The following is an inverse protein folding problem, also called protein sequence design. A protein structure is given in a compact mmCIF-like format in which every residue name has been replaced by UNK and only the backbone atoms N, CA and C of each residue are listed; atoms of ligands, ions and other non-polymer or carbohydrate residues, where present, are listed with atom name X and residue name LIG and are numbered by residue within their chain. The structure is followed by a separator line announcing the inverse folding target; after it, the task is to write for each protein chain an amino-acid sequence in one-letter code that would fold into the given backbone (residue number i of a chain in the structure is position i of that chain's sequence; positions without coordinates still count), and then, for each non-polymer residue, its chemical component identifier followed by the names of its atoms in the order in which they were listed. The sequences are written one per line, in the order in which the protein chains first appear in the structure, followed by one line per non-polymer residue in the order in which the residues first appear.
data_IF_643674448215
#
_entry.id   IF_643674448215
#
_cell.length_a   1.000
_cell.length_b   1.000
_cell.length_c   1.000
_cell.angle_alpha   90.00
_cell.angle_beta   90.00
_cell.angle_gamma   90.00
#
_symmetry.space_group_name_H-M   'P 1'
#
loop_
_entity.id
_entity.type
_entity.pdbx_description
1 polymer ?
2 polymer ?
3 non-polymer ?
4 non-polymer ?
5 water ?
#
# COMPACT_ATOMS: atom_id res chain seq x y z
N UNK A 3 -14.40 17.52 -9.95
CA UNK A 3 -15.47 16.84 -9.23
C UNK A 3 -15.83 15.52 -9.91
N UNK A 4 -16.96 14.94 -9.50
CA UNK A 4 -17.45 13.70 -10.08
C UNK A 4 -16.54 12.50 -9.81
N UNK A 5 -15.54 12.69 -8.95
CA UNK A 5 -14.64 11.61 -8.59
C UNK A 5 -15.35 10.62 -7.68
N UNK A 6 -14.90 9.36 -7.69
CA UNK A 6 -15.54 8.31 -6.90
C UNK A 6 -14.98 8.28 -5.48
N UNK A 7 -15.81 8.63 -4.47
CA UNK A 7 -15.29 8.68 -3.09
C UNK A 7 -14.90 7.33 -2.51
N UNK A 8 -13.80 7.29 -1.76
CA UNK A 8 -13.40 6.12 -1.00
C UNK A 8 -14.04 6.15 0.38
N UNK A 9 -14.17 4.99 1.01
CA UNK A 9 -14.76 4.91 2.34
C UNK A 9 -13.88 5.62 3.37
N UNK A 10 -12.56 5.46 3.22
CA UNK A 10 -11.61 6.05 4.15
C UNK A 10 -10.61 6.97 3.47
N UNK A 11 -9.98 7.81 4.28
CA UNK A 11 -8.87 8.66 3.84
C UNK A 11 -7.57 7.89 4.06
N UNK A 12 -6.73 7.86 3.05
CA UNK A 12 -5.46 7.14 3.12
C UNK A 12 -4.28 8.09 2.96
N UNK A 13 -3.17 7.74 3.61
CA UNK A 13 -1.96 8.56 3.56
C UNK A 13 -0.77 7.70 3.13
N UNK A 14 -0.04 8.17 2.12
CA UNK A 14 1.17 7.49 1.66
C UNK A 14 2.40 8.03 2.39
N UNK A 15 3.15 7.13 3.03
CA UNK A 15 4.39 7.48 3.70
C UNK A 15 5.58 6.92 2.95
N UNK A 16 6.68 7.67 2.96
CA UNK A 16 7.91 7.21 2.33
C UNK A 16 9.06 7.23 3.34
N UNK A 17 9.54 6.05 3.69
CA UNK A 17 10.69 5.93 4.59
C UNK A 17 11.95 6.17 3.80
N UNK A 18 12.62 7.29 4.08
CA UNK A 18 13.86 7.62 3.39
C UNK A 18 15.04 6.91 4.05
N UNK A 19 16.09 6.67 3.27
CA UNK A 19 17.32 6.10 3.79
C UNK A 19 18.29 7.20 4.20
N UNK A 20 18.19 7.63 5.46
CA UNK A 20 19.01 8.73 5.97
C UNK A 20 19.48 8.42 7.38
N UNK A 21 20.70 7.91 7.50
CA UNK A 21 21.22 7.47 8.79
C UNK A 21 21.57 8.65 9.71
N UNK A 22 21.44 9.87 9.21
CA UNK A 22 21.62 11.05 10.04
C UNK A 22 20.38 11.33 10.87
N UNK A 23 19.34 10.52 10.66
CA UNK A 23 18.09 10.63 11.41
C UNK A 23 17.73 9.31 12.07
N UNK A 24 16.87 9.36 13.08
CA UNK A 24 16.31 8.15 13.67
C UNK A 24 15.28 7.57 12.71
N UNK A 25 14.93 6.30 12.91
CA UNK A 25 14.00 5.61 12.03
C UNK A 25 12.67 6.37 11.90
N UNK A 26 12.16 6.84 13.03
CA UNK A 26 10.91 7.59 13.04
C UNK A 26 11.00 8.87 12.21
N UNK A 27 12.15 9.53 12.29
CA UNK A 27 12.37 10.78 11.56
C UNK A 27 12.48 10.55 10.06
N UNK A 28 12.84 9.34 9.66
CA UNK A 28 12.98 9.00 8.25
C UNK A 28 11.61 8.91 7.57
N UNK A 29 10.56 8.70 8.35
CA UNK A 29 9.22 8.57 7.80
C UNK A 29 8.70 9.90 7.25
N UNK A 30 8.57 9.97 5.93
CA UNK A 30 8.13 11.18 5.26
C UNK A 30 6.69 11.05 4.74
N UNK A 31 5.82 11.90 5.25
CA UNK A 31 4.42 11.94 4.83
C UNK A 31 4.30 12.67 3.49
N UNK A 32 3.95 11.92 2.44
CA UNK A 32 3.88 12.48 1.09
C UNK A 32 2.58 13.25 0.87
N UNK A 33 1.45 12.53 0.88
CA UNK A 33 0.15 13.16 0.72
C UNK A 33 -0.98 12.21 1.07
N UNK A 34 -2.20 12.75 1.14
CA UNK A 34 -3.40 11.97 1.43
C UNK A 34 -4.39 12.06 0.28
N UNK A 35 -5.30 11.09 0.20
CA UNK A 35 -6.33 11.07 -0.84
C UNK A 35 -7.57 10.32 -0.35
N UNK A 36 -8.71 10.59 -0.98
CA UNK A 36 -9.96 9.95 -0.55
C UNK A 36 -10.95 9.75 -1.70
N UNK A 37 -10.42 9.70 -2.92
CA UNK A 37 -11.20 9.25 -4.08
C UNK A 37 -10.34 8.33 -4.93
N UNK A 38 -10.98 7.51 -5.76
CA UNK A 38 -10.28 6.56 -6.60
C UNK A 38 -9.36 7.28 -7.60
N UNK A 39 -9.87 8.37 -8.17
CA UNK A 39 -9.13 9.09 -9.20
C UNK A 39 -7.88 9.76 -8.60
N UNK A 40 -8.03 10.28 -7.39
CA UNK A 40 -6.90 10.89 -6.70
C UNK A 40 -5.83 9.85 -6.35
N UNK A 41 -6.25 8.61 -6.14
CA UNK A 41 -5.29 7.54 -5.90
C UNK A 41 -4.45 7.30 -7.14
N UNK A 42 -5.10 7.19 -8.30
CA UNK A 42 -4.39 6.96 -9.55
C UNK A 42 -3.54 8.17 -9.93
N UNK A 43 -4.00 9.36 -9.53
CA UNK A 43 -3.22 10.57 -9.74
C UNK A 43 -1.88 10.45 -9.01
N UNK A 44 -1.92 10.00 -7.77
CA UNK A 44 -0.72 9.79 -6.98
C UNK A 44 0.12 8.67 -7.59
N UNK A 45 -0.52 7.56 -7.92
CA UNK A 45 0.18 6.38 -8.42
C UNK A 45 0.91 6.65 -9.73
N UNK A 46 0.29 7.44 -10.61
CA UNK A 46 0.87 7.73 -11.92
C UNK A 46 2.07 8.66 -11.86
N UNK A 47 2.35 9.20 -10.68
CA UNK A 47 3.41 10.22 -10.55
C UNK A 47 4.34 9.96 -9.36
N UNK A 48 4.35 8.72 -8.87
CA UNK A 48 5.41 8.27 -7.96
C UNK A 48 5.99 6.97 -8.49
N UNK A 49 7.28 6.76 -8.25
CA UNK A 49 7.97 5.58 -8.77
C UNK A 49 7.45 4.31 -8.13
N UNK A 50 7.29 3.23 -8.93
CA UNK A 50 6.96 1.94 -8.32
C UNK A 50 8.05 1.46 -7.37
N UNK A 51 7.73 0.50 -6.49
CA UNK A 51 8.68 -0.03 -5.51
C UNK A 51 9.99 -0.51 -6.14
N UNK A 52 9.91 -1.03 -7.37
CA UNK A 52 11.05 -1.62 -8.04
C UNK A 52 12.05 -0.59 -8.57
N UNK A 53 11.77 0.69 -8.34
CA UNK A 53 12.60 1.76 -8.89
C UNK A 53 13.21 2.67 -7.81
N UNK A 54 12.83 2.45 -6.55
CA UNK A 54 13.32 3.30 -5.47
C UNK A 54 14.44 2.60 -4.68
N UNK A 55 15.20 3.40 -3.95
CA UNK A 55 16.45 2.96 -3.31
C UNK A 55 16.24 1.84 -2.29
N UNK A 56 17.29 1.03 -2.11
CA UNK A 56 17.29 -0.03 -1.12
C UNK A 56 17.30 0.56 0.29
N UNK A 57 16.49 -0.01 1.17
CA UNK A 57 16.40 0.44 2.55
C UNK A 57 15.28 1.44 2.78
N UNK A 58 14.52 1.74 1.73
CA UNK A 58 13.37 2.64 1.81
C UNK A 58 12.07 1.84 1.77
N UNK A 59 11.00 2.44 2.29
CA UNK A 59 9.69 1.80 2.34
C UNK A 59 8.60 2.66 1.71
N UNK A 60 7.57 2.00 1.18
CA UNK A 60 6.30 2.63 0.88
C UNK A 60 5.27 2.11 1.88
N UNK A 61 4.54 3.03 2.51
CA UNK A 61 3.48 2.66 3.44
C UNK A 61 2.20 3.44 3.15
N UNK A 62 1.10 2.72 2.97
CA UNK A 62 -0.22 3.34 2.86
C UNK A 62 -1.04 3.00 4.09
N UNK A 63 -1.39 4.03 4.86
CA UNK A 63 -2.15 3.85 6.09
C UNK A 63 -3.34 4.80 6.15
N UNK A 64 -4.36 4.41 6.90
CA UNK A 64 -5.50 5.28 7.13
C UNK A 64 -5.05 6.56 7.80
N UNK A 65 -5.76 7.65 7.51
CA UNK A 65 -5.44 8.96 8.08
C UNK A 65 -5.36 8.89 9.61
N UNK A 66 -4.36 9.56 10.16
CA UNK A 66 -4.13 9.63 11.62
C UNK A 66 -3.57 8.34 12.21
N UNK A 67 -3.13 7.42 11.35
CA UNK A 67 -2.39 6.23 11.79
C UNK A 67 -1.01 6.22 11.16
N UNK A 68 0.02 6.34 12.00
CA UNK A 68 1.40 6.30 11.52
C UNK A 68 1.83 4.86 11.30
N UNK A 69 2.71 4.62 10.32
CA UNK A 69 3.18 3.26 10.03
C UNK A 69 4.26 2.80 11.00
N UNK A 70 3.93 2.76 12.30
CA UNK A 70 4.91 2.41 13.31
C UNK A 70 4.29 1.75 14.54
N UNK A 71 5.10 0.98 15.26
CA UNK A 71 4.65 0.25 16.44
C UNK A 71 4.08 1.16 17.52
N UNK A 72 4.60 2.38 17.58
CA UNK A 72 4.28 3.30 18.67
C UNK A 72 2.85 3.83 18.58
N UNK A 73 2.30 3.86 17.37
CA UNK A 73 0.96 4.37 17.17
C UNK A 73 -0.06 3.53 17.94
N UNK A 74 -0.99 4.20 18.60
CA UNK A 74 -1.98 3.54 19.44
C UNK A 74 -2.80 2.51 18.65
N UNK A 75 -2.92 2.72 17.35
CA UNK A 75 -3.69 1.82 16.49
C UNK A 75 -2.93 0.53 16.19
N UNK A 76 -1.63 0.52 16.47
CA UNK A 76 -0.78 -0.61 16.15
C UNK A 76 -0.22 -1.32 17.38
N UNK A 77 -0.32 -0.67 18.55
CA UNK A 77 0.28 -1.19 19.78
C UNK A 77 -0.08 -2.65 20.06
N UNK A 78 -1.37 -2.96 19.92
CA UNK A 78 -1.87 -4.31 20.19
C UNK A 78 -2.02 -5.12 18.90
N UNK A 79 -1.41 -4.64 17.83
CA UNK A 79 -1.62 -5.19 16.50
C UNK A 79 -0.54 -6.12 15.99
N UNK A 80 -0.67 -6.49 14.73
CA UNK A 80 0.27 -7.36 14.06
C UNK A 80 0.15 -7.21 12.55
N UNK A 81 0.89 -8.03 11.81
CA UNK A 81 0.93 -7.92 10.35
C UNK A 81 0.95 -9.26 9.66
N UNK A 82 0.22 -9.37 8.55
CA UNK A 82 0.35 -10.51 7.64
C UNK A 82 1.56 -10.28 6.74
N UNK A 83 2.59 -11.11 6.89
CA UNK A 83 3.81 -10.95 6.11
C UNK A 83 3.82 -11.86 4.89
N UNK A 84 4.14 -11.28 3.74
CA UNK A 84 4.31 -12.03 2.50
C UNK A 84 5.77 -11.93 2.06
N UNK A 85 6.47 -13.06 2.11
CA UNK A 85 7.89 -13.09 1.75
C UNK A 85 8.08 -13.25 0.25
N UNK A 86 8.94 -12.39 -0.31
CA UNK A 86 9.24 -12.43 -1.74
C UNK A 86 10.73 -12.72 -1.96
N UNK A 90 11.48 -10.64 -9.66
CA UNK A 90 10.91 -9.96 -10.83
C UNK A 90 10.40 -8.57 -10.43
N UNK A 91 10.73 -7.57 -11.26
CA UNK A 91 10.32 -6.20 -11.01
C UNK A 91 8.82 -6.04 -11.22
N UNK A 92 8.31 -6.58 -12.31
CA UNK A 92 6.89 -6.47 -12.65
C UNK A 92 6.02 -7.18 -11.63
N UNK A 93 6.47 -8.35 -11.18
CA UNK A 93 5.71 -9.15 -10.24
C UNK A 93 5.55 -8.42 -8.91
N UNK A 94 6.61 -7.76 -8.47
CA UNK A 94 6.60 -7.05 -7.20
C UNK A 94 5.70 -5.81 -7.25
N UNK A 95 5.81 -5.04 -8.32
CA UNK A 95 5.01 -3.83 -8.48
C UNK A 95 3.52 -4.15 -8.52
N UNK A 96 3.15 -5.16 -9.30
CA UNK A 96 1.76 -5.55 -9.45
C UNK A 96 1.17 -6.11 -8.17
N UNK A 97 1.97 -6.85 -7.41
CA UNK A 97 1.53 -7.40 -6.14
C UNK A 97 1.27 -6.27 -5.15
N UNK A 98 2.14 -5.27 -5.16
CA UNK A 98 1.98 -4.10 -4.30
C UNK A 98 0.71 -3.34 -4.67
N UNK A 99 0.49 -3.16 -5.97
CA UNK A 99 -0.69 -2.45 -6.46
C UNK A 99 -1.97 -3.18 -6.08
N UNK A 100 -1.97 -4.51 -6.23
CA UNK A 100 -3.14 -5.30 -5.89
C UNK A 100 -3.51 -5.16 -4.42
N UNK A 101 -2.49 -5.08 -3.56
CA UNK A 101 -2.72 -4.86 -2.14
C UNK A 101 -3.31 -3.48 -1.89
N UNK A 102 -2.78 -2.48 -2.58
CA UNK A 102 -3.28 -1.11 -2.46
C UNK A 102 -4.74 -1.04 -2.87
N UNK A 103 -5.10 -1.75 -3.94
CA UNK A 103 -6.47 -1.74 -4.44
C UNK A 103 -7.41 -2.50 -3.51
N UNK A 104 -6.89 -3.50 -2.81
CA UNK A 104 -7.67 -4.21 -1.79
C UNK A 104 -8.02 -3.26 -0.65
N UNK A 105 -7.04 -2.47 -0.23
CA UNK A 105 -7.22 -1.54 0.87
C UNK A 105 -8.26 -0.46 0.56
N UNK A 106 -8.01 0.31 -0.50
CA UNK A 106 -8.86 1.46 -0.80
C UNK A 106 -10.24 1.01 -1.26
N UNK A 107 -10.31 -0.15 -1.90
CA UNK A 107 -11.56 -0.70 -2.37
C UNK A 107 -12.37 -1.35 -1.25
N UNK A 108 -11.76 -1.45 -0.07
CA UNK A 108 -12.41 -2.02 1.11
C UNK A 108 -12.84 -3.47 0.87
N UNK A 109 -11.90 -4.30 0.45
CA UNK A 109 -12.18 -5.70 0.14
C UNK A 109 -12.38 -6.53 1.40
N UNK A 110 -11.94 -6.01 2.54
CA UNK A 110 -12.00 -6.73 3.82
C UNK A 110 -13.28 -6.42 4.59
N UNK A 111 -13.94 -7.46 5.07
CA UNK A 111 -15.15 -7.29 5.86
C UNK A 111 -14.86 -6.62 7.20
N UNK A 112 -13.75 -6.98 7.82
CA UNK A 112 -13.32 -6.36 9.07
C UNK A 112 -12.50 -5.11 8.77
N UNK A 113 -13.14 -4.12 8.17
CA UNK A 113 -12.44 -2.91 7.71
C UNK A 113 -11.81 -2.13 8.85
N UNK A 114 -12.50 -2.08 9.99
CA UNK A 114 -12.01 -1.33 11.15
C UNK A 114 -10.67 -1.87 11.64
N UNK A 115 -10.43 -3.16 11.38
CA UNK A 115 -9.19 -3.81 11.83
C UNK A 115 -8.03 -3.52 10.90
N UNK A 116 -8.31 -2.99 9.71
CA UNK A 116 -7.26 -2.62 8.78
C UNK A 116 -6.60 -1.31 9.21
N UNK A 117 -5.27 -1.31 9.24
CA UNK A 117 -4.49 -0.11 9.55
C UNK A 117 -3.81 0.42 8.29
N UNK A 118 -3.08 -0.45 7.61
CA UNK A 118 -2.41 -0.07 6.38
C UNK A 118 -1.57 -1.22 5.82
N UNK A 119 -0.75 -0.89 4.84
CA UNK A 119 0.17 -1.86 4.25
C UNK A 119 1.55 -1.25 4.08
N UNK A 120 2.58 -2.09 4.23
CA UNK A 120 3.96 -1.65 4.09
C UNK A 120 4.71 -2.59 3.15
N UNK A 121 5.51 -2.01 2.25
CA UNK A 121 6.41 -2.80 1.43
C UNK A 121 7.85 -2.41 1.74
N UNK A 122 8.62 -3.39 2.20
CA UNK A 122 10.03 -3.22 2.48
C UNK A 122 10.87 -3.58 1.26
N UNK A 123 11.77 -2.68 0.88
CA UNK A 123 12.66 -2.90 -0.25
C UNK A 123 14.09 -3.03 0.27
N UNK A 124 14.57 -4.26 0.32
CA UNK A 124 15.90 -4.56 0.81
C UNK A 124 16.68 -5.33 -0.26
N UNK A 125 18.00 -5.40 -0.09
CA UNK A 125 18.86 -6.05 -1.06
C UNK A 125 18.59 -7.53 -1.20
N UNK A 126 18.56 -8.24 -0.07
CA UNK A 126 18.35 -9.68 -0.07
C UNK A 126 16.98 -10.04 -0.66
N UNK A 127 15.93 -9.53 -0.03
CA UNK A 127 14.56 -9.81 -0.48
C UNK A 127 13.65 -8.62 -0.20
N UNK A 128 12.39 -8.75 -0.60
CA UNK A 128 11.41 -7.68 -0.42
C UNK A 128 10.14 -8.20 0.28
N UNK A 129 9.75 -7.51 1.35
CA UNK A 129 8.56 -7.88 2.11
C UNK A 129 7.38 -6.98 1.76
N UNK A 130 6.19 -7.58 1.70
CA UNK A 130 4.94 -6.84 1.65
C UNK A 130 4.08 -7.29 2.83
N UNK A 131 3.71 -6.33 3.68
CA UNK A 131 2.97 -6.63 4.90
C UNK A 131 1.69 -5.80 5.00
N UNK A 132 0.64 -6.43 5.55
CA UNK A 132 -0.62 -5.76 5.82
C UNK A 132 -0.82 -5.70 7.33
N UNK A 133 -0.86 -4.49 7.88
CA UNK A 133 -0.97 -4.30 9.32
C UNK A 133 -2.42 -4.26 9.79
N UNK A 134 -2.71 -4.96 10.89
CA UNK A 134 -4.05 -4.95 11.47
C UNK A 134 -3.99 -4.53 12.95
N UNK A 135 -5.14 -4.10 13.48
CA UNK A 135 -5.20 -3.40 14.76
C UNK A 135 -5.06 -4.30 15.98
N UNK A 136 -5.77 -5.43 15.99
CA UNK A 136 -5.79 -6.32 17.16
C UNK A 136 -5.33 -7.73 16.79
N UNK A 137 -4.10 -8.06 17.20
CA UNK A 137 -3.52 -9.35 16.88
C UNK A 137 -4.21 -10.51 17.59
N UNK A 138 -4.88 -10.20 18.69
CA UNK A 138 -5.61 -11.22 19.45
C UNK A 138 -7.01 -11.44 18.91
N UNK A 139 -7.41 -10.63 17.93
CA UNK A 139 -8.67 -10.83 17.23
C UNK A 139 -8.45 -11.78 16.07
N UNK A 140 -8.44 -13.08 16.38
CA UNK A 140 -8.11 -14.10 15.39
C UNK A 140 -9.14 -14.15 14.26
N UNK A 141 -10.41 -13.95 14.61
CA UNK A 141 -11.48 -13.93 13.62
C UNK A 141 -11.19 -12.91 12.53
N UNK A 142 -10.89 -11.68 12.93
CA UNK A 142 -10.60 -10.62 11.99
C UNK A 142 -9.32 -10.88 11.21
N UNK A 143 -8.27 -11.28 11.93
CA UNK A 143 -6.97 -11.54 11.32
C UNK A 143 -7.06 -12.60 10.23
N UNK A 144 -7.77 -13.68 10.52
CA UNK A 144 -7.90 -14.78 9.56
C UNK A 144 -8.72 -14.35 8.35
N UNK A 145 -9.80 -13.62 8.58
CA UNK A 145 -10.66 -13.17 7.49
C UNK A 145 -9.88 -12.28 6.54
N UNK A 146 -9.06 -11.40 7.10
CA UNK A 146 -8.21 -10.52 6.31
C UNK A 146 -7.19 -11.38 5.55
N UNK A 147 -6.65 -12.38 6.23
CA UNK A 147 -5.68 -13.27 5.62
C UNK A 147 -6.23 -13.99 4.40
N UNK A 148 -7.46 -14.49 4.51
CA UNK A 148 -8.09 -15.21 3.41
C UNK A 148 -8.38 -14.30 2.23
N UNK A 149 -8.79 -13.07 2.50
CA UNK A 149 -9.07 -12.11 1.45
C UNK A 149 -7.82 -11.81 0.63
N UNK A 150 -6.68 -11.72 1.31
CA UNK A 150 -5.41 -11.45 0.65
C UNK A 150 -5.04 -12.59 -0.29
N UNK A 151 -4.99 -13.81 0.26
CA UNK A 151 -4.63 -14.99 -0.53
C UNK A 151 -5.54 -15.14 -1.74
N UNK A 152 -6.82 -14.86 -1.55
CA UNK A 152 -7.79 -14.93 -2.64
C UNK A 152 -7.59 -13.81 -3.66
N UNK A 153 -7.52 -12.58 -3.16
CA UNK A 153 -7.39 -11.41 -4.02
C UNK A 153 -6.06 -11.40 -4.77
N UNK A 154 -4.96 -11.51 -4.03
CA UNK A 154 -3.63 -11.49 -4.63
C UNK A 154 -3.34 -12.76 -5.43
N UNK A 155 -4.25 -13.72 -5.38
CA UNK A 155 -4.10 -14.98 -6.10
C UNK A 155 -2.78 -15.66 -5.73
N UNK A 156 -2.41 -15.56 -4.45
CA UNK A 156 -1.19 -16.17 -3.96
C UNK A 156 -1.26 -17.69 -4.10
N UNK A 157 -0.30 -18.26 -4.81
CA UNK A 157 -0.21 -19.70 -4.96
C UNK A 157 0.31 -20.33 -3.69
N UNK A 158 0.29 -21.65 -3.64
CA UNK A 158 0.79 -22.38 -2.48
C UNK A 158 2.32 -22.32 -2.42
N UNK A 159 2.93 -21.69 -3.42
CA UNK A 159 4.38 -21.55 -3.47
C UNK A 159 4.89 -20.63 -2.38
N UNK A 160 4.25 -19.47 -2.23
CA UNK A 160 4.64 -18.49 -1.22
C UNK A 160 3.83 -18.66 0.07
N UNK A 161 4.36 -18.14 1.16
CA UNK A 161 3.76 -18.28 2.48
C UNK A 161 3.05 -17.01 2.93
N UNK A 162 2.18 -17.17 3.92
CA UNK A 162 1.42 -16.06 4.48
C UNK A 162 1.32 -16.25 5.99
N UNK A 163 2.08 -15.46 6.73
CA UNK A 163 2.21 -15.63 8.18
C UNK A 163 1.93 -14.34 8.93
N UNK A 164 1.17 -14.45 10.02
CA UNK A 164 0.81 -13.30 10.84
C UNK A 164 1.73 -13.19 12.05
N UNK A 165 2.29 -11.99 12.24
CA UNK A 165 3.25 -11.74 13.30
C UNK A 165 2.83 -10.55 14.16
N UNK A 166 2.87 -10.74 15.48
CA UNK A 166 2.58 -9.65 16.41
C UNK A 166 3.72 -8.64 16.42
N UNK A 167 3.38 -7.37 16.57
CA UNK A 167 4.39 -6.31 16.59
C UNK A 167 5.27 -6.44 17.83
N UNK A 168 4.70 -6.94 18.93
CA UNK A 168 5.44 -7.09 20.17
C UNK A 168 6.54 -8.15 20.03
N UNK A 169 6.22 -9.22 19.31
CA UNK A 169 7.21 -10.27 19.06
C UNK A 169 8.25 -9.80 18.05
N UNK A 170 7.87 -8.85 17.20
CA UNK A 170 8.77 -8.33 16.17
C UNK A 170 9.85 -7.45 16.77
N UNK A 171 9.45 -6.54 17.66
CA UNK A 171 10.37 -5.56 18.22
C UNK A 171 11.34 -6.18 19.22
N UNK A 172 11.04 -7.38 19.70
CA UNK A 172 11.93 -8.10 20.60
C UNK A 172 12.85 -9.06 19.84
N UNK A 173 12.61 -9.18 18.54
CA UNK A 173 13.43 -10.04 17.67
C UNK A 173 13.38 -11.49 18.13
N UNK A 178 11.55 -15.43 13.90
CA UNK A 178 10.39 -14.64 14.28
C UNK A 178 9.18 -15.54 14.51
N UNK A 179 8.39 -15.21 15.53
CA UNK A 179 7.22 -16.01 15.89
C UNK A 179 6.00 -15.61 15.06
N UNK A 180 5.46 -16.59 14.33
CA UNK A 180 4.22 -16.42 13.58
C UNK A 180 3.09 -17.18 14.26
N UNK A 181 2.04 -16.47 14.65
CA UNK A 181 0.94 -17.07 15.41
C UNK A 181 -0.17 -17.63 14.51
N UNK A 182 -0.28 -17.11 13.29
CA UNK A 182 -1.20 -17.65 12.30
C UNK A 182 -0.49 -17.90 10.97
N UNK A 183 -0.89 -18.95 10.28
CA UNK A 183 -0.37 -19.25 8.94
C UNK A 183 -1.49 -19.62 8.00
N UNK A 184 -1.41 -19.15 6.76
CA UNK A 184 -2.39 -19.46 5.73
C UNK A 184 -1.72 -19.59 4.36
N UNK B 8 -21.39 -0.16 3.23
CA UNK B 8 -19.98 0.03 2.94
C UNK B 8 -19.76 0.60 1.54
N UNK B 9 -18.95 1.64 1.44
CA UNK B 9 -18.52 2.19 0.14
C UNK B 9 -17.31 1.39 -0.34
N UNK B 10 -17.52 0.51 -1.31
CA UNK B 10 -16.46 -0.39 -1.76
C UNK B 10 -16.36 -0.46 -3.29
N UNK B 11 -15.25 -0.99 -3.77
CA UNK B 11 -15.01 -1.18 -5.20
C UNK B 11 -14.20 -2.44 -5.42
N UNK B 12 -14.59 -3.25 -6.42
CA UNK B 12 -13.78 -4.40 -6.79
C UNK B 12 -12.67 -3.92 -7.74
N UNK B 13 -11.72 -4.80 -8.02
CA UNK B 13 -10.55 -4.44 -8.80
C UNK B 13 -10.94 -3.95 -10.20
N UNK B 14 -12.00 -4.55 -10.76
CA UNK B 14 -12.47 -4.18 -12.09
C UNK B 14 -12.79 -2.69 -12.20
N UNK B 15 -13.59 -2.20 -11.27
CA UNK B 15 -14.04 -0.81 -11.29
C UNK B 15 -12.92 0.16 -10.95
N UNK B 16 -12.06 -0.22 -10.00
CA UNK B 16 -10.91 0.60 -9.64
C UNK B 16 -9.99 0.79 -10.83
N UNK B 17 -9.77 -0.29 -11.59
CA UNK B 17 -8.93 -0.24 -12.78
C UNK B 17 -9.58 0.60 -13.88
N UNK B 18 -10.90 0.50 -14.01
CA UNK B 18 -11.62 1.23 -15.04
C UNK B 18 -11.51 2.73 -14.84
N UNK B 19 -11.59 3.17 -13.59
CA UNK B 19 -11.54 4.60 -13.28
C UNK B 19 -10.13 5.17 -13.44
N UNK B 20 -9.15 4.29 -13.70
CA UNK B 20 -7.77 4.73 -13.85
C UNK B 20 -7.54 5.46 -15.17
N UNK B 21 -8.48 5.33 -16.10
CA UNK B 21 -8.36 5.94 -17.42
C UNK B 21 -9.13 7.26 -17.49
N UNK B 22 -9.61 7.72 -16.34
CA UNK B 22 -10.22 9.05 -16.25
C UNK B 22 -9.13 10.12 -16.37
N UNK B 23 -9.48 11.30 -16.91
CA UNK B 23 -8.48 12.37 -16.99
C UNK B 23 -7.95 12.79 -15.61
N UNK B 24 -8.83 12.76 -14.61
CA UNK B 24 -8.46 13.15 -13.26
C UNK B 24 -7.46 12.17 -12.63
N UNK B 25 -7.32 10.99 -13.24
CA UNK B 25 -6.39 9.98 -12.74
C UNK B 25 -4.98 10.20 -13.26
N UNK B 26 -4.80 11.24 -14.09
CA UNK B 26 -3.50 11.53 -14.70
C UNK B 26 -2.97 12.89 -14.29
N UNK B 27 -3.87 13.80 -13.93
CA UNK B 27 -3.47 15.13 -13.49
C UNK B 27 -2.67 15.04 -12.18
N UNK B 28 -1.86 16.06 -11.91
CA UNK B 28 -0.93 16.03 -10.78
C UNK B 28 -1.65 16.09 -9.44
N UNK B 29 -1.10 15.41 -8.41
CA UNK B 29 -1.67 15.49 -7.06
C UNK B 29 -1.74 16.93 -6.54
N UNK B 30 -2.64 17.17 -5.59
CA UNK B 30 -2.83 18.52 -5.04
C UNK B 30 -1.57 19.04 -4.38
N UNK B 31 -0.84 18.16 -3.69
CA UNK B 31 0.35 18.56 -2.93
C UNK B 31 1.63 18.41 -3.75
N UNK B 32 1.51 18.45 -5.07
CA UNK B 32 2.64 18.23 -5.96
C UNK B 32 3.82 19.15 -5.65
N UNK B 33 3.54 20.42 -5.36
CA UNK B 33 4.60 21.38 -5.07
C UNK B 33 5.37 20.97 -3.81
N UNK B 34 4.65 20.61 -2.76
CA UNK B 34 5.28 20.22 -1.51
C UNK B 34 5.99 18.88 -1.67
N UNK B 35 5.46 18.02 -2.54
CA UNK B 35 6.09 16.74 -2.83
C UNK B 35 7.43 16.94 -3.53
N UNK B 36 7.48 17.95 -4.41
CA UNK B 36 8.73 18.29 -5.10
C UNK B 36 9.76 18.84 -4.12
N UNK B 37 9.28 19.46 -3.05
CA UNK B 37 10.15 20.12 -2.08
C UNK B 37 10.67 19.17 -1.01
N UNK B 38 9.99 18.05 -0.80
CA UNK B 38 10.31 17.15 0.32
C UNK B 38 10.71 15.74 -0.10
N UNK B 39 10.31 15.32 -1.30
CA UNK B 39 10.63 13.97 -1.77
C UNK B 39 10.72 13.91 -3.29
N UNK B 40 11.68 14.63 -3.88
CA UNK B 40 11.85 14.67 -5.34
C UNK B 40 12.32 13.36 -5.93
N UNK B 41 12.99 12.53 -5.14
CA UNK B 41 13.62 11.31 -5.64
C UNK B 41 12.61 10.26 -6.12
N UNK B 42 11.38 10.33 -5.62
CA UNK B 42 10.37 9.31 -5.93
C UNK B 42 9.35 9.75 -6.97
N UNK B 43 9.47 10.98 -7.48
CA UNK B 43 8.50 11.51 -8.42
C UNK B 43 8.78 11.05 -9.84
N UNK B 44 7.72 10.93 -10.65
CA UNK B 44 7.86 10.54 -12.05
C UNK B 44 6.75 11.15 -12.91
N UNK B 45 6.89 11.02 -14.23
CA UNK B 45 5.91 11.52 -15.18
C UNK B 45 5.56 12.99 -14.93
N UNK B 46 6.58 13.84 -14.93
CA UNK B 46 6.40 15.25 -14.62
C UNK B 46 5.83 16.04 -15.80
N UNK B 47 5.83 15.44 -16.98
CA UNK B 47 5.29 16.06 -18.19
C UNK B 47 3.98 15.41 -18.59
N UNK B 48 2.87 16.06 -18.25
CA UNK B 48 1.54 15.50 -18.50
C UNK B 48 1.28 15.27 -19.99
N UNK B 49 2.00 16.00 -20.84
CA UNK B 49 1.85 15.85 -22.28
C UNK B 49 2.30 14.46 -22.74
N UNK B 50 3.25 13.88 -22.00
CA UNK B 50 3.78 12.56 -22.32
C UNK B 50 3.13 11.48 -21.44
N UNK B 51 2.25 10.69 -22.05
CA UNK B 51 1.53 9.64 -21.34
C UNK B 51 2.04 8.26 -21.75
N UNK B 52 3.28 8.22 -22.21
CA UNK B 52 3.89 6.96 -22.67
C UNK B 52 4.06 5.98 -21.53
N UNK B 53 4.32 6.50 -20.32
CA UNK B 53 4.52 5.65 -19.14
C UNK B 53 3.34 5.73 -18.18
N UNK B 54 2.20 6.20 -18.66
CA UNK B 54 0.98 6.22 -17.85
C UNK B 54 0.47 4.80 -17.64
N UNK B 55 -0.08 4.55 -16.46
CA UNK B 55 -0.63 3.23 -16.15
C UNK B 55 -1.86 2.92 -17.01
N UNK B 56 -1.85 1.76 -17.65
CA UNK B 56 -2.96 1.33 -18.49
C UNK B 56 -3.83 0.32 -17.73
N UNK B 57 -4.98 0.78 -17.24
CA UNK B 57 -5.86 -0.05 -16.46
C UNK B 57 -6.62 -1.08 -17.27
N UNK B 58 -6.97 -0.73 -18.51
CA UNK B 58 -7.70 -1.63 -19.38
C UNK B 58 -6.87 -2.85 -19.76
N UNK B 59 -5.58 -2.62 -20.01
CA UNK B 59 -4.66 -3.70 -20.31
C UNK B 59 -4.39 -4.55 -19.06
N UNK B 60 -4.21 -3.88 -17.92
CA UNK B 60 -3.92 -4.56 -16.67
C UNK B 60 -5.07 -5.50 -16.30
N UNK B 61 -6.29 -5.07 -16.58
CA UNK B 61 -7.47 -5.89 -16.32
C UNK B 61 -7.54 -7.06 -17.30
N UNK B 62 -7.20 -6.77 -18.56
CA UNK B 62 -7.24 -7.79 -19.62
C UNK B 62 -6.15 -8.83 -19.41
N UNK B 63 -5.02 -8.41 -18.84
CA UNK B 63 -3.89 -9.31 -18.62
C UNK B 63 -4.26 -10.39 -17.60
N UNK B 64 -5.17 -10.06 -16.69
CA UNK B 64 -5.65 -11.02 -15.71
C UNK B 64 -6.71 -11.91 -16.36
N UNK B 65 -6.62 -13.21 -16.14
CA UNK B 65 -7.52 -14.17 -16.77
C UNK B 65 -7.58 -15.48 -15.99
#
# INVERSE_FOLDING_TARGET
GPHMKHPLMNVWTLWYLENDRSKSWEDMQNEITSFDTVEDFWSLYNHIKPPSEIKLGSDYSLFKKNIRPMWEDAANKQGGRWVITLNKSSKTDLDNLWLDVLLCLIGEAFDHSDQICGAVINIRGKSNKISIWTADGNNEEAALEIGHKLRDALRLGRNNSLQYQLHKDTMVKQGSNVKSIYTL
GPHMLESRVSYDIEHLLYYSMSPHSWTLPTDWQKMQETAPSILRNKDLQDESQRFDGDKYLASIKTAAKR
#
